data_IF_652824912014
#
_entry.id   IF_652824912014
#
_cell.length_a   1.000
_cell.length_b   1.000
_cell.length_c   1.000
_cell.angle_alpha   90.00
_cell.angle_beta   90.00
_cell.angle_gamma   90.00
#
_symmetry.space_group_name_H-M   'P 1'
#
loop_
_entity.id
_entity.type
_entity.pdbx_description
1 polymer ?
#
# COMPACT_ATOMS: atom_id res chain seq x y z
N UNK A 1 -45.49 0.75 -17.97
CA UNK A 1 -44.87 0.23 -19.16
C UNK A 1 -43.77 0.82 -19.10
N UNK A 2 -42.66 0.21 -18.20
CA UNK A 2 -40.99 0.60 -18.33
C UNK A 2 -40.63 0.83 -19.48
N UNK A 3 -39.79 1.73 -19.62
CA UNK A 3 -38.64 2.06 -20.91
C UNK A 3 -37.88 0.93 -20.50
N UNK A 4 -37.49 -0.09 -21.62
CA UNK A 4 -36.23 -0.86 -21.86
C UNK A 4 -35.35 0.10 -22.58
N UNK A 5 -34.07 0.80 -21.97
CA UNK A 5 -33.65 1.17 -23.03
C UNK A 5 -32.54 0.03 -23.60
N UNK A 6 -32.39 -0.11 -25.09
CA UNK A 6 -31.33 -0.85 -25.97
C UNK A 6 -30.32 0.38 -26.41
N UNK A 7 -29.13 0.17 -26.13
CA UNK A 7 -27.99 0.69 -26.20
C UNK A 7 -27.04 -0.02 -25.65
N UNK A 8 -26.17 0.02 -27.01
CA UNK A 8 -25.03 -0.98 -27.49
C UNK A 8 -23.64 -0.83 -26.72
N UNK A 9 -24.31 -0.82 -25.30
CA UNK A 9 -23.01 0.19 -24.65
C UNK A 9 -23.07 -0.31 -22.93
N UNK A 10 -22.88 -1.29 -22.49
CA UNK A 10 -23.25 -1.77 -21.35
C UNK A 10 -23.08 -0.90 -20.39
N UNK A 11 -24.07 -0.80 -19.34
CA UNK A 11 -24.62 0.13 -18.69
C UNK A 11 -22.71 0.25 -17.63
N UNK A 12 -22.60 1.53 -16.93
CA UNK A 12 -21.03 1.84 -16.51
C UNK A 12 -21.10 0.77 -15.23
N UNK A 13 -20.30 0.12 -15.19
CA UNK A 13 -19.86 -1.27 -14.16
C UNK A 13 -18.88 -0.72 -13.07
N UNK A 14 -19.81 -0.34 -12.38
CA UNK A 14 -18.76 0.62 -10.49
C UNK A 14 -17.80 -0.79 -10.59
N UNK A 15 -16.63 -0.59 -11.00
CA UNK A 15 -15.30 -1.81 -10.56
C UNK A 15 -15.21 -0.95 -8.97
N UNK A 16 -15.69 -2.43 -8.31
CA UNK A 16 -14.98 -2.09 -6.89
C UNK A 16 -14.19 -2.74 -6.70
N UNK A 17 -12.94 -2.55 -5.91
CA UNK A 17 -12.09 -3.36 -5.59
C UNK A 17 -11.91 -2.97 -4.17
N UNK A 18 -11.33 -4.35 -3.36
CA UNK A 18 -10.99 -4.20 -1.85
C UNK A 18 -9.57 -3.61 -2.25
N UNK A 19 -9.67 -2.32 -1.15
CA UNK A 19 -8.50 -1.48 -0.27
C UNK A 19 -7.84 -2.01 0.67
N UNK A 20 -6.38 -3.05 0.92
CA UNK A 20 -6.04 -3.04 1.69
C UNK A 20 -5.27 -2.19 2.65
N UNK A 21 -5.43 -1.94 3.87
CA UNK A 21 -4.90 -0.82 4.97
C UNK A 21 -3.67 -1.88 5.12
N UNK A 22 -2.69 -1.79 5.79
CA UNK A 22 -1.76 -2.20 6.69
C UNK A 22 -1.00 -0.90 7.41
N UNK A 23 -0.83 -1.41 8.94
CA UNK A 23 -0.33 -0.52 9.48
C UNK A 23 1.32 -1.31 9.83
N UNK A 24 2.47 -0.56 9.44
CA UNK A 24 3.77 -0.64 9.93
C UNK A 24 4.69 -0.20 10.91
N UNK A 25 5.31 -1.03 11.85
CA UNK A 25 6.07 -0.27 12.94
C UNK A 25 7.11 -0.97 12.82
N UNK A 26 8.12 -0.04 13.08
CA UNK A 26 9.86 0.72 13.19
C UNK A 26 10.10 0.36 14.37
N UNK A 27 10.55 -0.80 15.43
CA UNK A 27 11.30 -0.71 16.38
C UNK A 27 12.45 -0.56 16.97
N UNK A 28 13.06 -0.22 18.15
CA UNK A 28 14.52 -0.47 18.25
C UNK A 28 14.63 -1.20 19.14
N UNK A 29 14.58 -2.45 19.39
CA UNK A 29 14.57 -3.41 19.62
C UNK A 29 15.53 -3.64 21.01
N UNK A 30 16.52 -2.85 21.23
CA UNK A 30 17.61 -2.03 22.33
C UNK A 30 16.97 -1.42 23.48
N UNK A 31 15.78 -0.49 22.92
CA UNK A 31 14.72 0.66 23.73
C UNK A 31 14.09 0.27 24.04
N UNK A 32 13.16 -1.26 23.66
CA UNK A 32 12.10 -1.69 23.07
C UNK A 32 10.93 -0.36 22.99
N UNK A 33 11.43 0.09 21.77
CA UNK A 33 10.40 1.53 21.34
C UNK A 33 10.13 2.00 19.98
N UNK A 34 8.95 2.21 19.54
CA UNK A 34 8.26 2.58 18.43
C UNK A 34 8.88 3.52 17.99
N UNK A 35 10.24 3.64 16.89
CA UNK A 35 10.97 4.95 16.28
C UNK A 35 10.02 5.35 15.64
N UNK A 36 9.31 4.45 14.58
CA UNK A 36 8.09 5.08 13.25
C UNK A 36 7.27 4.40 12.81
N UNK A 37 6.13 4.91 12.89
CA UNK A 37 4.88 3.96 12.39
C UNK A 37 4.31 4.70 11.04
N UNK A 38 3.98 3.79 9.92
CA UNK A 38 3.29 3.87 9.00
C UNK A 38 1.70 3.55 8.36
N UNK A 39 1.32 3.74 7.74
CA UNK A 39 0.20 3.13 7.26
C UNK A 39 0.36 2.85 5.68
N UNK A 40 0.12 2.03 5.28
CA UNK A 40 0.33 1.78 3.65
C UNK A 40 -0.94 0.55 3.01
N UNK A 41 -1.18 1.61 1.74
CA UNK A 41 -2.27 1.06 1.38
C UNK A 41 -2.51 0.54 -0.16
N UNK A 42 -2.84 -0.55 -0.50
CA UNK A 42 -3.18 -0.92 -1.72
C UNK A 42 -4.54 -1.67 -2.15
N UNK A 43 -4.42 -1.57 -3.25
CA UNK A 43 -5.43 -1.77 -4.08
C UNK A 43 -5.57 -3.60 -4.28
N UNK A 44 -6.81 -4.52 -4.31
CA UNK A 44 -6.53 -6.07 -4.79
C UNK A 44 -6.09 -5.92 -6.05
N UNK A 45 -6.36 -4.92 -7.01
CA UNK A 45 -6.13 -5.34 -8.51
C UNK A 45 -4.21 -5.01 -8.53
N UNK A 46 -3.55 -4.95 -7.43
CA UNK A 46 -2.64 -4.71 -7.88
C UNK A 46 -1.78 -6.11 -7.68
N UNK A 47 -0.55 -5.54 -8.56
CA UNK A 47 -0.28 -7.09 -8.65
C UNK A 47 1.08 -6.94 -7.62
N UNK A 48 1.12 -8.41 -7.05
CA UNK A 48 1.97 -8.42 -5.21
C UNK A 48 3.31 -8.70 -5.79
N UNK A 49 3.94 -8.75 -6.55
CA UNK A 49 5.28 -8.24 -6.97
C UNK A 49 5.57 -6.44 -6.83
N UNK A 50 4.69 -5.74 -7.63
CA UNK A 50 4.87 -4.04 -7.09
C UNK A 50 4.34 -4.19 -5.96
N UNK A 51 3.41 -4.57 -5.49
CA UNK A 51 3.10 -4.29 -3.63
C UNK A 51 3.84 -4.78 -2.79
N UNK A 52 4.98 -5.86 -3.00
CA UNK A 52 6.00 -6.58 -2.03
C UNK A 52 7.11 -5.61 -2.38
N UNK A 53 7.52 -4.74 -3.73
CA UNK A 53 8.50 -3.71 -4.14
C UNK A 53 8.23 -2.48 -3.59
N UNK A 54 7.21 -1.96 -3.46
CA UNK A 54 6.79 -0.44 -3.01
C UNK A 54 6.67 -0.22 -1.58
N UNK A 55 6.43 -1.74 -0.99
CA UNK A 55 6.72 -1.87 0.50
C UNK A 55 7.99 -1.90 0.64
N UNK A 56 8.54 -2.51 0.24
CA UNK A 56 10.52 -2.81 0.45
C UNK A 56 10.76 -1.01 0.72
N UNK A 57 10.39 -0.63 -0.76
CA UNK A 57 11.24 0.73 -1.15
C UNK A 57 10.64 1.79 0.23
N UNK A 58 9.38 1.74 0.60
CA UNK A 58 8.67 2.65 1.69
C UNK A 58 9.85 2.22 2.83
N UNK A 59 9.95 0.89 3.27
CA UNK A 59 10.97 0.67 4.47
C UNK A 59 12.28 1.25 4.35
N UNK A 60 12.96 1.09 2.68
CA UNK A 60 14.56 1.28 3.07
C UNK A 60 14.58 3.07 3.41
N UNK A 61 12.92 3.75 2.48
CA UNK A 61 13.32 5.15 2.50
C UNK A 61 13.28 5.38 4.43
N UNK A 62 12.28 4.84 4.77
CA UNK A 62 11.82 5.40 6.56
C UNK A 62 13.42 5.08 7.09
N UNK A 63 14.09 4.12 6.61
CA UNK A 63 15.11 3.48 7.42
C UNK A 63 16.37 4.76 6.47
N UNK A 64 16.60 4.86 5.87
CA UNK A 64 17.51 6.46 5.52
C UNK A 64 17.24 7.91 6.09
N UNK A 65 15.62 7.90 6.04
CA UNK A 65 15.66 9.42 6.39
C UNK A 65 15.85 8.99 8.14
N UNK A 66 15.46 7.64 9.11
CA UNK A 66 16.38 8.06 10.45
C UNK A 66 17.44 7.86 10.72
N UNK A 67 18.35 8.21 9.31
CA UNK A 67 19.38 7.54 9.53
C UNK A 67 19.82 6.06 10.39
N UNK A 68 18.95 5.20 9.95
CA UNK A 68 19.48 3.62 10.33
C UNK A 68 20.08 2.74 9.31
N UNK A 69 20.10 3.19 7.85
CA UNK A 69 21.05 2.80 6.80
C UNK A 69 22.19 2.67 7.59
N UNK A 70 23.13 1.99 8.20
CA UNK A 70 24.59 1.88 7.97
C UNK A 70 25.30 2.09 6.45
N UNK A 71 25.87 3.35 6.51
CA UNK A 71 26.35 3.60 5.42
C UNK A 71 27.55 2.55 5.67
N UNK A 72 27.16 1.87 4.10
CA UNK A 72 28.62 0.91 4.18
C UNK A 72 29.46 2.22 3.13
N UNK A 73 30.72 2.01 4.07
CA UNK A 73 31.90 3.14 3.55
C UNK A 73 33.21 1.56 3.23
#
# INVERSE_FOLDING_TARGET
MGAVWHGMYGAPSVRRYNEYTSEIKLVDVAKDQVIWSGTFKKDETENVNTAIRDYVETVINVLKEKNLLRSSH
#
